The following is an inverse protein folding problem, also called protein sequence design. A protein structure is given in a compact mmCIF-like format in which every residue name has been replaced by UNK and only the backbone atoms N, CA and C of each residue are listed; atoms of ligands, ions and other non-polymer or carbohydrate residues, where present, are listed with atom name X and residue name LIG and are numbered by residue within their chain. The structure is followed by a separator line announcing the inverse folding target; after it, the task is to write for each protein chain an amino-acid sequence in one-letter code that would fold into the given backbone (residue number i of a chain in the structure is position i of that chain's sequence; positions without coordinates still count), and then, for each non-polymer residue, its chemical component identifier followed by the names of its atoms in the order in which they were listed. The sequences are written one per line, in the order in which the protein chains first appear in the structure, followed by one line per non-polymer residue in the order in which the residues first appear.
data_IF_715636307241
#
_entry.id   IF_715636307241
#
_cell.length_a   1.000
_cell.length_b   1.000
_cell.length_c   1.000
_cell.angle_alpha   90.00
_cell.angle_beta   90.00
_cell.angle_gamma   90.00
#
_symmetry.space_group_name_H-M   'P 1'
#
loop_
_entity.id
_entity.type
_entity.pdbx_description
1 polymer ?
#
# COMPACT_ATOMS: atom_id res chain seq x y z
N UNK A 1 10.96 8.95 -9.10
CA UNK A 1 10.74 9.47 -8.01
C UNK A 1 10.34 8.85 -7.33
N UNK A 2 8.82 8.14 -7.16
CA UNK A 2 7.94 7.56 -6.28
C UNK A 2 8.61 6.22 -6.06
N UNK A 3 8.94 5.40 -6.94
CA UNK A 3 9.63 4.21 -6.78
C UNK A 3 11.18 3.77 -6.04
N UNK A 4 11.79 5.13 -6.08
CA UNK A 4 13.16 5.46 -5.66
C UNK A 4 12.81 5.86 -4.11
N UNK A 5 11.52 6.61 -4.03
CA UNK A 5 11.51 7.00 -2.77
C UNK A 5 10.90 5.99 -1.96
N UNK A 6 9.99 5.34 -2.40
CA UNK A 6 9.56 3.89 -1.36
C UNK A 6 10.69 2.92 -1.37
N UNK A 7 11.70 2.76 -2.33
CA UNK A 7 12.87 1.98 -1.69
C UNK A 7 13.44 2.21 -0.63
N UNK A 8 13.74 3.54 -1.18
CA UNK A 8 14.62 4.05 0.16
C UNK A 8 14.01 4.50 1.71
N UNK A 9 12.71 4.72 0.96
CA UNK A 9 11.92 4.70 2.53
C UNK A 9 12.02 3.10 3.20
N UNK A 10 11.63 2.26 2.35
CA UNK A 10 12.10 0.53 2.98
C UNK A 10 12.93 0.09 3.47
N UNK A 11 14.43 0.81 2.61
CA UNK A 11 15.66 0.78 3.56
C UNK A 11 15.92 1.08 4.75
N UNK A 12 14.99 2.41 4.99
CA UNK A 12 14.99 3.11 6.22
C UNK A 12 14.67 2.32 7.06
N UNK A 13 13.07 1.98 7.10
CA UNK A 13 12.33 1.21 7.67
C UNK A 13 13.22 -0.14 8.16
N UNK A 14 13.91 -0.90 6.90
CA UNK A 14 15.05 -1.85 7.35
C UNK A 14 15.93 -1.64 8.08
N UNK A 15 16.63 -0.50 8.60
CA UNK A 15 17.77 -0.30 9.06
C UNK A 15 17.62 0.06 10.72
N UNK A 16 16.59 -0.07 11.25
CA UNK A 16 15.69 -0.23 12.67
C UNK A 16 16.54 1.67 12.93
N UNK A 17 16.52 2.62 12.11
CA UNK A 17 16.76 4.03 12.88
C UNK A 17 15.61 4.59 13.42
N UNK A 18 15.60 5.32 14.38
CA UNK A 18 14.84 5.94 15.22
C UNK A 18 14.02 6.95 14.08
N UNK A 19 12.87 6.33 13.93
CA UNK A 19 11.61 7.09 12.72
C UNK A 19 10.76 8.00 13.75
N UNK A 20 10.59 9.21 13.35
CA UNK A 20 10.13 10.14 13.65
C UNK A 20 8.60 9.77 13.61
N UNK A 21 7.55 10.23 15.00
CA UNK A 21 6.33 9.76 14.49
C UNK A 21 5.50 10.26 13.17
N UNK A 22 6.20 11.16 12.63
CA UNK A 22 5.57 11.55 11.45
C UNK A 22 5.72 10.96 10.04
N UNK A 23 6.87 9.88 10.14
CA UNK A 23 7.66 9.31 9.25
C UNK A 23 6.83 9.20 7.75
N UNK A 24 5.73 7.94 8.49
CA UNK A 24 4.56 7.75 7.53
C UNK A 24 3.72 9.17 6.72
N UNK A 25 3.46 9.88 7.34
CA UNK A 25 2.51 10.70 7.13
C UNK A 25 3.57 11.96 5.97
N UNK A 26 4.63 12.05 6.88
CA UNK A 26 5.85 12.80 5.72
C UNK A 26 5.95 12.25 4.43
N UNK A 27 6.81 10.46 4.50
CA UNK A 27 6.42 10.35 3.25
C UNK A 27 5.00 10.79 1.99
N UNK A 28 3.63 10.11 3.04
CA UNK A 28 2.80 10.15 1.69
C UNK A 28 2.33 11.72 1.70
N UNK A 29 2.71 13.16 2.40
CA UNK A 29 2.53 14.04 1.58
C UNK A 29 3.49 14.24 0.77
N UNK A 30 4.89 14.53 0.91
CA UNK A 30 5.79 14.67 0.01
C UNK A 30 5.93 13.83 -1.85
N UNK A 31 5.37 12.23 -1.36
CA UNK A 31 6.00 11.08 -2.75
C UNK A 31 4.52 11.02 -2.84
N UNK A 32 3.09 10.67 -2.36
CA UNK A 32 1.91 10.00 -2.65
C UNK A 32 1.06 11.56 -3.20
N UNK A 33 0.85 12.64 -2.29
CA UNK A 33 -0.11 13.58 -2.67
C UNK A 33 0.49 14.76 -3.62
N UNK A 34 1.49 14.43 -4.16
CA UNK A 34 2.26 15.22 -5.61
C UNK A 34 1.96 14.19 -6.58
N UNK A 35 1.51 13.19 -6.82
CA UNK A 35 1.43 12.54 -7.74
C UNK A 35 0.22 12.63 -8.79
N UNK A 36 -0.16 12.70 -10.03
CA UNK A 36 -1.36 12.96 -11.20
C UNK A 36 -2.49 11.81 -10.46
N UNK A 37 -3.29 11.49 -10.48
CA UNK A 37 -4.15 10.26 -10.59
C UNK A 37 -3.60 9.44 -11.33
N UNK A 38 -3.22 8.95 -12.48
CA UNK A 38 -3.00 8.19 -13.27
C UNK A 38 -1.32 7.78 -13.03
N UNK A 39 -0.71 8.37 -12.20
CA UNK A 39 0.63 8.25 -11.94
C UNK A 39 0.61 7.48 -10.43
N UNK A 40 -0.76 7.41 -9.58
CA UNK A 40 -1.15 7.14 -8.04
C UNK A 40 -1.60 6.38 -8.90
N UNK A 41 -2.28 5.69 -9.70
CA UNK A 41 -3.22 4.51 -10.52
C UNK A 41 -2.29 3.16 -10.72
N UNK A 42 -0.97 3.62 -11.33
CA UNK A 42 -0.19 3.01 -11.92
C UNK A 42 1.03 2.40 -10.75
N UNK A 43 1.35 3.17 -9.70
CA UNK A 43 2.16 2.72 -8.67
C UNK A 43 1.21 2.10 -7.54
N UNK A 44 -0.01 2.21 -7.35
CA UNK A 44 -0.81 0.82 -6.67
C UNK A 44 -0.21 -0.39 -6.85
N UNK A 45 -0.30 -0.79 -8.50
CA UNK A 45 0.02 -2.39 -8.73
C UNK A 45 1.57 -2.26 -8.61
N UNK A 46 2.79 -1.35 -8.25
CA UNK A 46 3.64 -1.59 -7.52
C UNK A 46 3.92 -2.00 -6.30
N UNK A 47 3.25 -0.94 -5.23
CA UNK A 47 2.80 -1.51 -3.90
C UNK A 47 2.37 -2.84 -3.82
N UNK A 48 1.33 -3.24 -4.50
CA UNK A 48 0.57 -4.71 -4.33
C UNK A 48 1.47 -5.83 -4.53
N UNK A 49 2.27 -5.04 -5.29
CA UNK A 49 3.37 -6.13 -6.01
C UNK A 49 4.48 -6.57 -4.84
N UNK A 50 5.26 -5.37 -4.22
CA UNK A 50 5.81 -5.73 -2.82
C UNK A 50 5.24 -6.62 -2.00
N UNK A 51 3.68 -6.15 -1.60
CA UNK A 51 2.45 -6.91 -0.20
C UNK A 51 2.62 -8.47 -0.77
N UNK A 52 2.64 -8.87 -2.14
CA UNK A 52 2.24 -10.27 -2.50
C UNK A 52 3.73 -11.27 -2.76
N UNK A 53 5.00 -9.96 -3.05
CA UNK A 53 6.27 -10.64 -2.46
C UNK A 53 6.31 -11.75 -1.47
N UNK A 54 5.59 -11.56 0.22
CA UNK A 54 5.51 -11.93 1.30
C UNK A 54 7.30 -11.82 1.66
N UNK A 55 7.47 -11.10 1.57
CA UNK A 55 9.37 -11.08 1.50
C UNK A 55 10.03 -9.74 2.79
N UNK A 56 8.91 -8.77 3.03
CA UNK A 56 9.02 -8.42 4.24
C UNK A 56 7.81 -8.19 5.37
N UNK A 57 7.84 -9.20 6.29
CA UNK A 57 6.72 -8.91 7.47
C UNK A 57 6.88 -7.51 8.15
N UNK A 58 7.53 -7.00 7.80
CA UNK A 58 7.99 -5.59 9.18
C UNK A 58 7.06 -4.42 8.15
N UNK A 59 7.18 -4.18 7.14
CA UNK A 59 6.22 -3.01 6.38
C UNK A 59 5.18 -3.17 6.08
N UNK A 60 4.40 -4.02 6.28
CA UNK A 60 3.22 -4.43 6.01
C UNK A 60 2.17 -3.08 6.37
N UNK A 61 1.90 -3.02 7.12
CA UNK A 61 1.05 -1.55 7.77
C UNK A 61 1.52 -0.60 7.00
N UNK A 62 2.84 0.14 6.85
CA UNK A 62 3.17 1.19 6.09
C UNK A 62 2.58 1.08 4.28
N UNK A 63 3.05 -0.33 4.52
CA UNK A 63 2.58 -0.38 2.74
C UNK A 63 1.08 -0.66 2.41
N UNK A 64 0.05 -0.56 3.17
CA UNK A 64 -1.36 -0.76 2.76
C UNK A 64 -1.51 0.37 3.15
N UNK A 65 -0.92 1.51 4.21
CA UNK A 65 -1.15 2.85 4.31
C UNK A 65 -0.80 3.91 2.96
N UNK A 66 0.30 3.27 2.07
CA UNK A 66 0.68 4.29 1.47
C UNK A 66 -0.53 3.66 0.11
N UNK A 67 -0.85 2.29 0.40
CA UNK A 67 -1.61 1.49 -0.84
C UNK A 67 -3.13 2.40 -0.80
N UNK A 68 -3.55 3.09 0.56
CA UNK A 68 -4.61 3.26 0.61
C UNK A 68 -4.57 5.10 0.07
N UNK A 69 -3.25 5.43 0.50
CA UNK A 69 -3.44 6.96 -0.12
C UNK A 69 -3.09 7.22 -1.61
N UNK A 70 -2.41 5.91 -2.21
CA UNK A 70 -2.25 6.21 -3.68
C UNK A 70 -3.68 5.49 -4.45
N UNK A 71 -4.61 4.98 -3.50
CA UNK A 71 -6.06 4.69 -4.17
C UNK A 71 -6.71 5.97 -4.37
N UNK A 72 -6.94 6.56 -3.03
CA UNK A 72 -7.48 7.58 -2.97
C UNK A 72 -7.00 8.64 -3.96
N UNK A 73 -5.78 8.87 -3.71
CA UNK A 73 -5.29 9.94 -5.04
C UNK A 73 -5.51 9.72 -6.54
N UNK A 74 -5.86 8.28 -6.57
CA UNK A 74 -5.97 7.95 -8.22
C UNK A 74 -7.34 8.40 -8.56
N UNK A 75 -8.29 8.55 -7.43
CA UNK A 75 -9.66 9.05 -7.72
C UNK A 75 -10.20 8.35 -8.71
N UNK A 76 -10.30 7.07 -8.99
CA UNK A 76 -10.85 5.86 -9.55
C UNK A 76 -11.21 4.76 -8.09
N UNK A 77 -11.91 3.87 -8.66
CA UNK A 77 -12.45 2.63 -8.04
C UNK A 77 -12.09 1.20 -9.27
N UNK A 78 -11.00 2.08 -10.14
CA UNK A 78 -11.06 0.63 -11.10
C UNK A 78 -9.76 0.10 -10.23
N UNK A 79 -10.17 -1.82 -10.71
CA UNK A 79 -9.08 -2.31 -9.76
C UNK A 79 -7.77 -2.99 -10.59
N UNK A 80 -6.81 -2.28 -10.15
CA UNK A 80 -5.31 -2.87 -10.40
C UNK A 80 -5.48 -4.10 -11.19
N UNK A 81 -4.64 -4.43 -12.54
CA UNK A 81 -4.55 -5.56 -13.26
C UNK A 81 -3.96 -6.85 -12.33
N UNK A 82 -3.11 -6.32 -11.38
CA UNK A 82 -2.59 -7.31 -10.48
C UNK A 82 -3.39 -8.19 -9.65
N UNK A 83 -4.48 -7.53 -9.29
CA UNK A 83 -5.37 -7.84 -7.78
C UNK A 83 -6.47 -8.65 -9.19
N UNK A 84 -7.14 -8.35 -10.37
CA UNK A 84 -8.19 -8.79 -11.59
C UNK A 84 -6.81 -10.34 -11.59
N UNK A 85 -5.04 -10.49 -11.37
CA UNK A 85 -5.14 -11.76 -11.71
C UNK A 85 -4.69 -12.33 -9.96
N UNK A 86 -5.97 -12.19 -9.23
CA UNK A 86 -5.36 -12.51 -7.74
C UNK A 86 -6.98 -11.65 -6.95
N UNK A 87 -7.87 -12.86 -7.53
CA UNK A 87 -8.98 -11.81 -6.85
C UNK A 87 -8.89 -11.68 -5.61
N UNK A 88 -8.74 -13.23 -4.95
CA UNK A 88 -9.06 -13.30 -3.62
C UNK A 88 -7.88 -12.80 -2.56
N UNK A 89 -7.06 -12.03 -3.02
CA UNK A 89 -5.66 -11.21 -2.33
C UNK A 89 -6.07 -10.83 -1.31
N UNK A 90 -6.91 -9.90 -1.29
CA UNK A 90 -7.36 -9.43 0.22
C UNK A 90 -8.38 -10.15 1.56
N UNK A 91 -8.57 -11.02 0.43
CA UNK A 91 -9.78 -12.06 1.71
C UNK A 91 -8.50 -13.24 2.37
N UNK A 92 -7.47 -13.62 1.12
CA UNK A 92 -6.63 -14.14 2.06
C UNK A 92 -5.46 -13.40 2.49
N UNK A 93 -5.32 -12.38 2.58
CA UNK A 93 -4.54 -11.38 3.32
C UNK A 93 -4.93 -11.17 4.36
N UNK A 94 -6.47 -10.77 4.69
CA UNK A 94 -7.48 -10.60 6.42
C UNK A 94 -7.19 -11.80 7.05
N UNK A 95 -7.07 -13.03 6.29
CA UNK A 95 -6.76 -14.47 7.06
C UNK A 95 -6.23 -14.88 7.75
N UNK A 96 -4.73 -14.45 6.90
CA UNK A 96 -3.59 -14.59 7.39
C UNK A 96 -3.27 -14.07 8.60
N UNK A 97 -3.59 -12.21 8.49
CA UNK A 97 -2.86 -11.36 9.26
C UNK A 97 -4.03 -11.63 10.67
N UNK A 98 -3.29 -11.31 12.25
CA UNK A 98 -3.67 -11.31 13.46
C UNK A 98 -4.25 -9.91 13.62
N UNK A 99 -3.09 -8.94 13.22
CA UNK A 99 -3.54 -7.42 13.40
C UNK A 99 -4.92 -6.73 13.16
N UNK A 100 -5.60 -6.18 13.68
CA UNK A 100 -6.50 -5.64 13.60
C UNK A 100 -6.77 -4.47 12.72
N UNK A 101 -5.70 -3.38 12.67
CA UNK A 101 -5.17 -2.48 11.92
C UNK A 101 -5.25 -2.77 10.84
N UNK A 102 -4.24 -3.35 10.35
CA UNK A 102 -3.81 -4.15 9.39
C UNK A 102 -5.00 -4.84 8.11
N UNK A 103 -5.73 -5.48 9.64
CA UNK A 103 -7.06 -6.03 8.65
C UNK A 103 -8.01 -4.92 8.23
N UNK A 104 -8.27 -4.08 9.13
CA UNK A 104 -9.33 -2.76 8.65
C UNK A 104 -8.44 -2.03 7.48
N UNK A 105 -7.56 -1.98 7.67
CA UNK A 105 -6.83 -1.29 6.13
C UNK A 105 -7.00 -1.68 5.14
N UNK A 106 -6.54 -3.16 4.74
CA UNK A 106 -7.31 -4.52 3.44
C UNK A 106 -8.45 -4.81 3.73
N UNK A 107 -9.39 -4.36 4.25
CA UNK A 107 -11.10 -4.12 4.25
C UNK A 107 -11.20 -2.78 3.43
N UNK A 108 -10.93 -1.80 3.74
CA UNK A 108 -11.24 -0.31 3.42
C UNK A 108 -10.74 -0.54 1.91
N UNK A 109 -9.56 -0.64 1.08
CA UNK A 109 -8.99 -0.82 0.09
C UNK A 109 -9.86 -2.09 -0.67
N UNK A 110 -10.13 -3.12 -0.38
CA UNK A 110 -11.07 -4.17 -0.81
C UNK A 110 -12.41 -3.53 -1.44
N UNK A 111 -13.03 -2.65 -0.07
CA UNK A 111 -13.69 -1.52 -0.68
C UNK A 111 -13.84 -1.24 -1.99
N UNK A 112 -12.87 -0.03 -1.61
CA UNK A 112 -12.28 1.37 -2.41
C UNK A 112 -12.41 0.75 -4.16
N UNK A 113 -11.91 -0.70 -4.15
CA UNK A 113 -11.62 -1.17 -5.69
C UNK A 113 -12.69 -2.06 -5.98
N UNK A 114 -13.90 -2.09 -4.80
CA UNK A 114 -14.87 -3.12 -5.28
C UNK A 114 -14.83 -4.20 -5.61
N UNK A 115 -13.81 -4.87 -4.38
CA UNK A 115 -13.46 -6.62 -4.29
C UNK A 115 -14.12 -7.03 -3.60
N UNK A 116 -15.53 -8.05 -3.81
CA UNK A 116 -16.00 -9.37 -3.05
C UNK A 116 -14.82 -9.68 -1.66
N UNK A 117 -14.98 -10.01 -0.84
CA UNK A 117 -13.91 -10.04 0.42
C UNK A 117 -14.86 -11.00 1.21
#
# INVERSE_FOLDING_TARGET
MFRDALSSFLEKLASKEELDEWYLSTFIDENVYLLLPAEAFKFSSHVISLLKEETQPGYTYELLTILLALQRQSETTQIPDILKNSPNFFDEFIKKNSEECVRNLAHELAENYLIEI
#
